data_IF_676573266769
#
_entry.id   IF_676573266769
#
_cell.length_a   1.000
_cell.length_b   1.000
_cell.length_c   1.000
_cell.angle_alpha   90.00
_cell.angle_beta   90.00
_cell.angle_gamma   90.00
#
_symmetry.space_group_name_H-M   'P 1'
#
loop_
_entity.id
_entity.type
_entity.pdbx_description
1 polymer ?
#
# COMPACT_ATOMS: atom_id res chain seq x y z
N UNK A 1 26.71 28.21 12.66
CA UNK A 1 25.54 29.10 12.24
C UNK A 1 24.68 27.84 11.91
N UNK A 2 22.90 27.78 11.44
CA UNK A 2 22.54 26.83 11.41
C UNK A 2 22.55 26.40 9.61
N UNK A 3 22.68 24.72 9.67
CA UNK A 3 23.06 23.96 8.83
C UNK A 3 21.67 24.43 7.31
N UNK A 4 20.75 24.87 7.85
CA UNK A 4 19.44 25.10 6.60
C UNK A 4 19.13 26.05 7.45
N UNK A 5 18.32 27.02 6.15
CA UNK A 5 17.04 28.39 6.50
C UNK A 5 16.05 28.09 7.21
N UNK A 6 15.83 29.07 7.69
CA UNK A 6 13.89 28.85 8.49
C UNK A 6 13.04 28.10 7.67
N UNK A 7 13.26 28.40 6.68
CA UNK A 7 12.10 28.25 5.19
C UNK A 7 12.40 26.24 4.98
N UNK A 8 13.68 26.06 5.06
CA UNK A 8 14.33 25.01 4.57
C UNK A 8 13.87 23.77 5.90
N UNK A 9 14.20 24.34 7.08
CA UNK A 9 13.98 23.62 8.60
C UNK A 9 12.72 23.36 8.68
N UNK A 10 11.63 24.23 7.95
CA UNK A 10 9.88 24.03 8.30
C UNK A 10 9.72 23.03 7.12
N UNK A 11 10.08 22.92 6.16
CA UNK A 11 9.71 21.86 4.69
C UNK A 11 10.16 20.71 5.59
N UNK A 12 11.38 20.90 5.63
CA UNK A 12 12.09 19.47 6.20
C UNK A 12 10.99 18.69 7.27
N UNK A 13 10.87 19.28 8.32
CA UNK A 13 9.64 18.91 9.62
C UNK A 13 8.92 18.42 8.73
N UNK A 14 8.18 19.18 7.84
CA UNK A 14 6.87 18.65 7.15
C UNK A 14 7.00 17.35 6.38
N UNK A 15 8.22 17.10 5.69
CA UNK A 15 8.34 16.15 4.50
C UNK A 15 8.62 14.36 5.33
N UNK A 16 9.29 14.92 6.26
CA UNK A 16 9.47 14.17 7.24
C UNK A 16 8.62 13.35 8.43
N UNK A 17 7.72 14.14 9.04
CA UNK A 17 6.79 14.19 10.02
C UNK A 17 5.53 14.03 9.88
N UNK A 18 5.29 14.70 8.74
CA UNK A 18 3.89 15.32 8.04
C UNK A 18 3.11 16.08 8.80
N UNK A 19 4.11 16.92 9.68
CA UNK A 19 3.42 17.77 10.81
C UNK A 19 4.38 18.66 11.62
N UNK A 20 3.86 20.36 11.57
CA UNK A 20 5.12 20.96 11.92
C UNK A 20 5.30 21.12 13.28
N UNK A 21 4.67 20.20 14.12
CA UNK A 21 5.32 19.35 15.54
C UNK A 21 6.10 18.40 15.16
N UNK A 22 7.52 18.71 16.25
CA UNK A 22 8.52 17.79 16.56
C UNK A 22 7.95 16.22 16.50
N UNK A 23 6.82 15.64 16.18
CA UNK A 23 6.71 14.39 16.42
C UNK A 23 6.58 13.91 14.93
N UNK A 24 7.16 11.97 15.30
CA UNK A 24 6.89 11.22 14.09
C UNK A 24 5.80 10.27 14.44
N UNK A 25 4.35 10.57 14.02
CA UNK A 25 3.16 10.07 13.89
C UNK A 25 3.09 8.84 12.47
N UNK A 26 3.25 7.63 12.41
CA UNK A 26 3.05 6.44 11.56
C UNK A 26 1.63 7.15 10.49
N UNK A 27 2.05 7.12 9.08
CA UNK A 27 1.11 7.75 8.22
C UNK A 27 -0.62 6.56 8.73
N UNK A 28 -0.58 5.59 8.96
CA UNK A 28 -2.12 4.45 8.95
C UNK A 28 -2.58 5.11 10.54
N UNK A 29 -1.80 5.97 11.26
CA UNK A 29 -2.44 6.41 12.21
C UNK A 29 -2.80 8.16 12.69
N UNK A 30 -2.12 8.39 11.80
CA UNK A 30 -2.46 10.12 10.98
C UNK A 30 -3.70 10.99 11.52
N UNK A 31 -4.33 10.20 10.56
CA UNK A 31 -5.88 10.83 10.62
C UNK A 31 -6.42 10.08 12.08
N UNK A 32 -6.14 9.61 13.18
CA UNK A 32 -7.23 9.16 14.11
C UNK A 32 -6.05 9.74 15.59
N UNK A 33 -5.16 9.72 15.01
CA UNK A 33 -3.96 11.13 16.18
C UNK A 33 -4.04 12.40 16.06
N UNK A 34 -4.45 13.14 14.95
CA UNK A 34 -4.30 14.39 14.80
C UNK A 34 -5.47 14.71 14.51
N UNK A 35 -6.35 15.93 15.25
CA UNK A 35 -7.28 16.58 14.40
C UNK A 35 -7.38 17.19 12.94
N UNK A 36 -8.63 16.88 12.59
CA UNK A 36 -9.09 17.42 11.18
C UNK A 36 -8.02 18.80 10.64
N UNK A 37 -8.37 19.79 11.87
CA UNK A 37 -7.71 20.82 11.26
C UNK A 37 -6.04 20.84 11.07
N UNK A 38 -5.59 19.91 11.79
CA UNK A 38 -4.05 19.17 11.73
C UNK A 38 -4.14 18.15 11.19
N UNK A 39 -4.27 17.44 10.44
CA UNK A 39 -4.09 16.75 8.98
C UNK A 39 -2.76 17.03 8.06
N UNK A 40 -2.17 16.44 8.00
CA UNK A 40 -1.06 16.41 6.58
C UNK A 40 -0.98 17.41 5.99
N UNK A 41 -2.23 17.08 5.12
CA UNK A 41 -2.23 17.85 3.65
C UNK A 41 -2.98 19.30 4.50
N UNK A 42 -3.29 19.57 5.33
CA UNK A 42 -4.06 20.92 5.83
C UNK A 42 -2.73 21.70 6.46
N UNK A 43 -2.09 20.92 6.91
CA UNK A 43 -0.83 21.39 7.70
C UNK A 43 0.12 21.86 6.53
N UNK A 44 0.69 21.12 5.76
CA UNK A 44 1.06 21.49 4.08
C UNK A 44 0.75 22.58 3.87
N UNK A 45 -0.59 22.75 3.22
CA UNK A 45 -1.29 23.39 2.67
C UNK A 45 -0.62 25.02 3.74
N UNK A 46 -1.12 25.04 4.57
CA UNK A 46 -0.70 26.08 6.04
C UNK A 46 0.71 26.93 5.85
N UNK A 47 1.15 25.72 6.18
CA UNK A 47 3.14 25.96 6.16
C UNK A 47 3.72 26.77 4.63
N UNK A 48 3.14 26.23 3.43
CA UNK A 48 3.60 26.99 2.06
C UNK A 48 2.62 27.83 1.80
N UNK A 49 1.63 28.32 2.38
CA UNK A 49 0.82 29.56 2.30
C UNK A 49 1.13 30.73 3.40
N UNK A 50 1.86 30.08 4.58
CA UNK A 50 2.25 31.24 5.47
C UNK A 50 3.60 31.67 4.93
N UNK A 51 4.47 31.10 3.86
CA UNK A 51 5.73 31.08 3.75
C UNK A 51 5.20 32.59 2.83
N UNK A 52 3.98 32.14 1.71
CA UNK A 52 3.97 33.03 0.65
C UNK A 52 3.92 34.10 0.98
N UNK A 53 2.43 34.23 2.15
CA UNK A 53 2.21 35.38 2.57
C UNK A 53 3.11 36.03 3.25
N UNK A 54 4.23 35.66 3.62
CA UNK A 54 5.37 36.60 4.95
C UNK A 54 6.43 36.89 4.17
N UNK A 55 7.03 36.41 3.17
CA UNK A 55 8.36 36.34 2.70
C UNK A 55 8.06 37.07 1.36
N UNK A 56 9.15 37.36 0.69
CA UNK A 56 9.70 38.66 -0.43
C UNK A 56 9.77 37.23 -2.13
N UNK A 57 9.51 37.29 -2.85
CA UNK A 57 9.63 36.75 -3.98
C UNK A 57 10.92 35.45 -4.36
N UNK A 58 12.20 36.44 -3.90
CA UNK A 58 13.41 35.54 -3.38
C UNK A 58 12.91 33.97 -2.97
N UNK A 59 12.46 34.80 -2.03
CA UNK A 59 12.24 33.36 -1.31
C UNK A 59 11.21 32.27 -1.02
N UNK A 60 10.33 32.46 -1.66
CA UNK A 60 9.23 32.10 -2.01
C UNK A 60 10.00 31.19 -3.45
N UNK A 61 10.49 31.77 -4.37
CA UNK A 61 11.05 30.91 -5.52
C UNK A 61 12.27 29.98 -5.09
N UNK A 62 12.51 29.73 -3.47
CA UNK A 62 13.66 28.81 -2.90
C UNK A 62 12.74 27.76 -2.55
N UNK A 63 11.16 27.57 -2.43
CA UNK A 63 10.58 26.25 -1.87
C UNK A 63 10.89 24.90 -3.07
N UNK A 64 10.62 25.46 -4.65
CA UNK A 64 10.87 23.76 -5.31
C UNK A 64 12.28 23.60 -5.52
N UNK A 65 13.47 24.54 -5.42
CA UNK A 65 14.72 23.75 -4.95
C UNK A 65 14.89 23.26 -3.67
N UNK A 66 14.60 23.50 -2.74
CA UNK A 66 14.50 22.76 -1.33
C UNK A 66 13.75 21.59 -1.41
N UNK A 67 12.57 21.47 -2.46
CA UNK A 67 11.80 20.01 -2.46
C UNK A 67 12.66 19.14 -3.06
N UNK A 68 13.35 19.80 -4.55
CA UNK A 68 14.43 19.12 -4.93
C UNK A 68 15.80 18.78 -4.82
N UNK A 69 16.37 19.28 -3.52
CA UNK A 69 17.78 19.21 -2.41
C UNK A 69 17.25 17.92 -1.88
N UNK A 70 16.19 18.13 -1.28
CA UNK A 70 15.36 16.61 -0.35
C UNK A 70 15.20 15.53 -0.98
N UNK A 71 14.54 15.54 -2.54
CA UNK A 71 14.55 14.39 -2.88
C UNK A 71 15.55 13.88 -3.50
N UNK A 72 16.91 14.68 -3.65
CA UNK A 72 18.24 13.72 -4.29
C UNK A 72 19.09 13.72 -3.39
N UNK A 73 18.59 14.04 -1.75
CA UNK A 73 19.17 13.36 -0.28
C UNK A 73 18.76 11.78 -0.22
N UNK A 74 17.61 11.36 -0.99
CA UNK A 74 17.10 10.21 -1.12
C UNK A 74 16.76 9.70 0.09
N UNK A 75 16.47 10.21 1.56
CA UNK A 75 16.38 9.82 3.00
C UNK A 75 14.87 9.59 2.90
N UNK A 76 13.88 10.35 2.54
CA UNK A 76 12.12 10.22 2.71
C UNK A 76 12.18 8.62 2.63
N UNK A 77 11.31 8.27 3.60
CA UNK A 77 10.39 6.80 3.75
C UNK A 77 9.35 6.47 2.54
N UNK A 78 8.73 7.99 2.15
CA UNK A 78 8.02 7.53 1.12
C UNK A 78 8.20 9.48 -0.02
N UNK A 79 7.92 9.18 -0.86
CA UNK A 79 7.41 10.80 -1.85
C UNK A 79 6.25 11.28 -1.83
N UNK A 80 5.08 10.88 -0.72
CA UNK A 80 3.76 11.58 -0.67
C UNK A 80 3.86 12.36 -0.92
N UNK A 81 4.05 12.94 0.85
CA UNK A 81 4.54 13.96 1.57
C UNK A 81 4.82 15.90 0.63
N UNK A 82 6.21 14.96 -0.42
CA UNK A 82 7.00 15.59 -1.73
C UNK A 82 6.19 15.98 -2.42
N UNK A 83 5.11 15.10 -2.88
CA UNK A 83 4.73 14.95 -4.26
C UNK A 83 3.22 16.29 -3.71
N UNK A 84 2.71 15.75 -2.46
CA UNK A 84 1.96 16.79 -2.25
C UNK A 84 2.20 18.28 -2.03
N UNK A 85 3.41 18.72 -1.53
CA UNK A 85 3.97 19.62 -1.44
C UNK A 85 4.04 20.42 -3.04
N UNK A 86 4.70 19.51 -3.52
CA UNK A 86 4.60 20.00 -5.17
C UNK A 86 3.35 20.61 -5.82
N UNK A 87 2.53 19.79 -5.39
CA UNK A 87 1.38 20.03 -6.02
C UNK A 87 0.51 21.65 -5.30
N UNK A 88 0.61 21.75 -4.64
CA UNK A 88 0.72 22.90 -3.81
C UNK A 88 1.25 24.26 -4.28
N UNK A 89 2.32 23.75 -4.46
CA UNK A 89 3.03 24.91 -5.00
C UNK A 89 2.75 25.35 -6.43
N UNK A 90 2.34 23.94 -7.15
CA UNK A 90 1.52 24.31 -8.25
C UNK A 90 0.51 25.33 -8.62
N UNK A 91 -0.21 25.24 -7.71
CA UNK A 91 -1.80 25.76 -7.35
C UNK A 91 -1.53 27.13 -7.08
N UNK A 92 -0.46 27.79 -6.61
CA UNK A 92 -0.64 28.94 -6.35
C UNK A 92 -1.06 29.91 -7.51
N UNK A 93 -2.17 31.08 -7.42
CA UNK A 93 -2.35 32.36 -8.62
C UNK A 93 -1.65 33.63 -8.27
N UNK A 94 -0.92 33.55 -7.82
CA UNK A 94 -0.22 35.09 -6.89
C UNK A 94 0.36 35.65 -7.84
N UNK A 95 1.03 36.64 -8.36
CA UNK A 95 2.10 37.64 -8.99
C UNK A 95 3.15 37.20 -8.37
N UNK A 96 3.54 36.21 -7.11
CA UNK A 96 4.64 36.55 -6.75
C UNK A 96 5.16 35.28 -6.39
N UNK A 97 4.25 33.84 -6.71
CA UNK A 97 4.62 32.76 -7.28
C UNK A 97 4.17 32.30 -8.83
N UNK A 98 4.58 33.22 -9.54
CA UNK A 98 4.74 33.03 -11.01
C UNK A 98 5.74 31.73 -11.27
N UNK A 99 7.10 32.46 -11.07
CA UNK A 99 8.28 31.07 -10.97
C UNK A 99 8.21 30.00 -10.53
N UNK A 100 7.82 30.03 -8.67
CA UNK A 100 7.56 28.71 -8.27
C UNK A 100 6.19 27.83 -8.65
N UNK A 101 5.22 28.16 -9.37
CA UNK A 101 4.42 27.19 -10.37
C UNK A 101 5.03 26.61 -11.30
N UNK A 102 6.06 27.50 -11.86
CA UNK A 102 6.66 27.10 -13.11
C UNK A 102 7.63 26.13 -12.95
N UNK A 103 8.19 26.16 -11.69
CA UNK A 103 9.34 25.23 -11.38
C UNK A 103 8.78 23.83 -10.94
N UNK A 104 7.70 24.09 -9.99
CA UNK A 104 6.87 23.09 -9.68
C UNK A 104 6.42 21.95 -10.94
N UNK A 105 5.81 22.62 -11.89
CA UNK A 105 4.91 22.00 -13.19
C UNK A 105 6.66 21.18 -14.08
N UNK A 106 7.71 22.05 -13.54
CA UNK A 106 9.11 21.20 -14.43
C UNK A 106 9.48 20.41 -13.63
N UNK A 107 9.59 20.18 -12.49
CA UNK A 107 9.94 19.63 -11.26
C UNK A 107 9.00 17.93 -11.16
N UNK A 108 7.71 18.01 -12.16
CA UNK A 108 7.20 16.82 -12.09
C UNK A 108 7.81 15.52 -12.32
N UNK A 109 8.64 15.92 -13.78
CA UNK A 109 9.04 14.78 -14.43
C UNK A 109 10.76 14.17 -13.82
N UNK A 110 10.84 14.88 -12.83
CA UNK A 110 11.92 14.46 -11.73
C UNK A 110 11.61 13.98 -10.39
N UNK A 111 10.42 13.97 -9.85
CA UNK A 111 9.74 13.67 -8.46
C UNK A 111 8.90 12.45 -8.96
N UNK A 112 7.83 12.90 -10.03
CA UNK A 112 6.97 11.35 -10.20
C UNK A 112 7.57 10.93 -11.02
N UNK A 113 8.57 9.60 -10.93
CA UNK A 113 9.64 8.80 -11.21
C UNK A 113 8.65 7.89 -11.83
N UNK A 114 7.35 7.41 -11.70
CA UNK A 114 6.43 6.23 -12.09
C UNK A 114 4.76 6.91 -12.08
N UNK A 115 4.10 5.76 -12.53
CA UNK A 115 3.32 6.25 -12.86
C UNK A 115 1.80 6.20 -11.97
N UNK A 116 2.18 5.87 -10.83
CA UNK A 116 1.78 5.80 -9.60
C UNK A 116 1.56 7.22 -8.94
N UNK A 117 3.07 7.92 -9.05
CA UNK A 117 3.60 8.89 -8.45
C UNK A 117 2.92 10.29 -9.56
N UNK A 118 2.74 9.90 -10.84
CA UNK A 118 1.83 10.99 -11.66
C UNK A 118 0.60 10.74 -11.51
N UNK A 119 -0.45 9.71 -10.95
CA UNK A 119 -1.53 10.14 -10.73
C UNK A 119 -2.17 10.50 -9.24
N UNK A 120 -0.60 10.30 -8.28
CA UNK A 120 -0.72 11.25 -6.71
C UNK A 120 -0.70 12.24 -7.08
N UNK A 121 0.10 12.83 -8.23
CA UNK A 121 0.27 14.54 -7.98
C UNK A 121 -1.19 14.98 -8.89
N UNK A 122 -1.49 14.51 -9.63
CA UNK A 122 -2.99 14.78 -10.12
C UNK A 122 -4.33 14.76 -9.03
N UNK A 123 -4.15 13.87 -8.21
CA UNK A 123 -5.27 13.61 -7.41
C UNK A 123 -4.33 14.87 -6.50
N UNK A 124 -3.85 15.31 -6.11
CA UNK A 124 -2.98 16.30 -4.94
C UNK A 124 -3.16 17.76 -5.51
N UNK A 125 -3.46 18.02 -7.14
CA UNK A 125 -3.59 19.56 -7.46
C UNK A 125 -4.81 19.49 -7.28
N UNK A 126 -6.30 18.60 -7.61
CA UNK A 126 -7.38 18.98 -7.15
C UNK A 126 -7.88 18.96 -5.71
N UNK A 127 -6.70 18.46 -4.92
CA UNK A 127 -7.18 18.53 -3.45
C UNK A 127 -6.39 19.95 -2.80
N UNK A 128 -5.15 20.08 -3.57
CA UNK A 128 -4.21 21.60 -2.98
C UNK A 128 -5.12 22.71 -3.58
N UNK A 129 -6.15 22.91 -4.30
CA UNK A 129 -6.45 23.62 -4.92
C UNK A 129 -7.78 24.32 -4.19
N UNK A 130 -8.85 23.21 -3.46
CA UNK A 130 -9.86 23.25 -3.17
C UNK A 130 -9.10 23.89 -1.51
N UNK A 131 -8.34 22.98 -0.92
CA UNK A 131 -7.56 23.79 0.62
C UNK A 131 -7.11 25.32 0.48
N UNK A 132 -6.33 25.53 -0.75
CA UNK A 132 -5.92 26.72 -1.39
C UNK A 132 -7.09 27.99 -0.76
N UNK A 133 -7.93 27.59 -1.97
CA UNK A 133 -9.32 28.03 -1.30
C UNK A 133 -9.58 28.55 -0.33
N UNK A 134 -10.24 26.83 0.42
CA UNK A 134 -10.92 27.16 1.73
C UNK A 134 -10.03 27.83 2.54
N UNK A 135 -8.61 27.96 2.83
CA UNK A 135 -8.02 28.95 3.68
C UNK A 135 -7.65 30.04 3.27
N UNK A 136 -8.01 30.59 2.24
CA UNK A 136 -7.78 32.12 1.41
C UNK A 136 -6.59 32.41 1.17
N UNK A 137 -5.95 31.50 0.84
CA UNK A 137 -4.59 31.78 0.46
C UNK A 137 -4.61 32.22 -1.13
N UNK A 138 -5.39 31.51 -2.28
CA UNK A 138 -6.01 31.84 -3.64
C UNK A 138 -7.39 32.52 -3.27
N UNK A 139 -7.65 33.03 -4.84
CA UNK A 139 -8.67 34.00 -5.14
C UNK A 139 -10.19 33.24 -5.68
N UNK A 140 -9.46 32.78 -6.56
CA UNK A 140 -9.97 31.53 -7.02
C UNK A 140 -9.66 30.09 -7.17
N UNK A 141 -10.82 29.32 -6.90
CA UNK A 141 -10.69 27.54 -7.28
C UNK A 141 -10.77 27.50 -8.30
N UNK A 142 -10.48 26.79 -9.25
CA UNK A 142 -10.36 26.15 -10.39
C UNK A 142 -10.68 23.96 -10.60
N UNK A 143 -10.43 23.79 -11.33
CA UNK A 143 -10.73 22.56 -12.05
C UNK A 143 -9.07 22.08 -11.45
N UNK A 144 -8.04 22.89 -11.72
CA UNK A 144 -6.83 22.25 -11.63
C UNK A 144 -5.84 22.35 -12.63
N UNK A 145 -6.71 21.95 -13.87
CA UNK A 145 -6.21 21.72 -15.51
C UNK A 145 -5.76 22.47 -16.07
N UNK A 146 -4.84 23.83 -15.83
CA UNK A 146 -4.62 24.51 -16.81
C UNK A 146 -3.61 24.25 -17.96
N UNK A 147 -3.22 25.14 -18.69
CA UNK A 147 -2.25 25.34 -19.87
C UNK A 147 -0.67 24.38 -19.54
N UNK A 148 -0.26 24.75 -17.88
CA UNK A 148 0.68 24.64 -17.46
C UNK A 148 0.80 23.22 -16.72
N UNK A 149 -0.71 22.71 -16.52
CA UNK A 149 -0.67 21.32 -15.89
C UNK A 149 -0.64 20.52 -17.11
N UNK A 150 -1.23 20.62 -17.97
CA UNK A 150 -1.45 20.09 -19.35
C UNK A 150 -0.11 19.77 -20.24
N UNK A 151 0.83 21.05 -20.33
CA UNK A 151 2.17 21.26 -20.59
C UNK A 151 2.88 20.17 -19.80
N UNK A 152 2.96 19.72 -18.49
CA UNK A 152 3.40 19.00 -17.38
C UNK A 152 3.23 17.72 -17.70
N UNK A 153 1.97 17.44 -17.85
CA UNK A 153 1.44 15.99 -17.64
C UNK A 153 1.88 15.43 -19.41
N UNK A 154 1.96 16.35 -20.40
CA UNK A 154 2.11 15.46 -21.80
C UNK A 154 3.11 15.42 -22.17
N UNK A 155 4.51 16.69 -21.32
CA UNK A 155 5.49 16.32 -20.84
C UNK A 155 6.00 14.89 -20.48
N UNK A 156 5.27 14.45 -19.05
CA UNK A 156 5.89 12.82 -18.41
C UNK A 156 5.44 11.79 -19.71
N UNK A 157 4.45 12.34 -20.08
CA UNK A 157 4.22 10.95 -21.32
C UNK A 157 4.94 10.77 -22.53
N UNK A 158 5.34 11.97 -22.82
CA UNK A 158 5.77 12.09 -24.03
C UNK A 158 7.42 11.98 -24.09
N UNK A 159 7.98 12.48 -23.02
CA UNK A 159 9.62 12.69 -22.67
C UNK A 159 10.26 11.51 -22.19
N UNK A 160 9.66 10.55 -21.87
CA UNK A 160 10.33 9.22 -21.92
C UNK A 160 10.52 8.46 -22.27
N UNK A 161 10.93 7.40 -22.05
CA UNK A 161 11.20 6.06 -22.91
C UNK A 161 9.97 5.23 -23.04
N UNK A 162 9.32 4.88 -24.31
CA UNK A 162 8.50 4.45 -24.30
C UNK A 162 8.06 3.20 -24.05
N UNK A 163 8.82 2.23 -23.94
CA UNK A 163 8.75 0.74 -23.17
C UNK A 163 8.60 1.17 -21.48
N UNK A 164 9.54 1.27 -21.05
CA UNK A 164 9.35 2.37 -19.90
C UNK A 164 7.51 2.79 -19.43
N UNK A 165 7.33 3.47 -20.41
CA UNK A 165 6.65 4.33 -20.09
C UNK A 165 5.13 3.63 -20.27
N UNK A 166 5.06 2.22 -20.79
CA UNK A 166 3.83 1.50 -21.09
C UNK A 166 3.95 0.68 -19.67
N UNK A 167 4.78 0.35 -19.63
CA UNK A 167 5.06 -0.35 -18.00
C UNK A 167 4.90 0.05 -16.55
N UNK A 168 4.92 0.93 -16.53
CA UNK A 168 4.53 2.27 -15.62
C UNK A 168 2.72 2.31 -15.64
N UNK A 169 2.37 2.46 -17.12
CA UNK A 169 1.23 2.78 -16.92
C UNK A 169 -0.14 1.54 -16.85
N UNK A 170 0.52 0.35 -17.16
CA UNK A 170 0.18 -0.70 -16.79
C UNK A 170 0.25 -1.34 -15.40
N UNK A 171 1.53 -1.59 -14.78
CA UNK A 171 1.72 -1.50 -13.41
C UNK A 171 0.64 -0.34 -12.08
N UNK A 172 0.66 0.59 -12.90
CA UNK A 172 0.03 1.68 -12.05
C UNK A 172 -1.27 2.33 -12.47
N UNK A 173 -2.22 1.61 -12.82
CA UNK A 173 -3.60 1.90 -13.36
C UNK A 173 -4.70 2.78 -12.89
N UNK A 174 -4.43 2.77 -11.51
CA UNK A 174 -5.30 3.94 -10.95
C UNK A 174 -5.15 4.21 -9.66
N UNK A 175 -4.99 5.26 -9.12
CA UNK A 175 -5.30 6.19 -7.69
C UNK A 175 -6.18 6.69 -7.56
N UNK A 176 -6.67 6.47 -6.36
CA UNK A 176 -8.18 7.66 -5.55
C UNK A 176 -8.64 7.82 -6.26
N UNK A 177 -9.12 7.01 -7.33
CA UNK A 177 -10.50 7.17 -8.42
C UNK A 177 -9.55 7.81 -9.94
N UNK A 178 -8.22 8.61 -10.26
CA UNK A 178 -8.09 8.56 -11.16
C UNK A 178 -7.29 7.97 -11.87
N UNK A 179 -7.24 7.34 -12.90
CA UNK A 179 -6.31 6.82 -14.16
C UNK A 179 -5.85 7.25 -15.07
N UNK A 180 -4.46 6.84 -15.76
CA UNK A 180 -3.95 7.18 -16.84
C UNK A 180 -4.58 7.47 -17.98
N UNK A 181 -6.00 6.99 -17.86
CA UNK A 181 -6.66 7.25 -18.99
C UNK A 181 -7.64 8.58 -18.93
N UNK A 182 -8.36 8.84 -17.81
CA UNK A 182 -8.68 10.34 -17.58
C UNK A 182 -7.71 10.95 -17.41
N UNK A 183 -6.69 11.12 -17.10
CA UNK A 183 -5.57 11.85 -17.37
C UNK A 183 -5.30 12.72 -18.99
N UNK A 184 -4.65 11.14 -20.00
CA UNK A 184 -4.75 11.19 -21.09
C UNK A 184 -5.99 12.01 -21.88
N UNK A 185 -7.17 12.11 -21.42
CA UNK A 185 -8.46 12.18 -22.36
C UNK A 185 -8.34 14.08 -21.45
N UNK A 186 -8.15 14.28 -20.17
CA UNK A 186 -8.02 15.51 -20.22
C UNK A 186 -6.82 16.44 -20.41
N UNK A 187 -5.88 15.88 -20.68
CA UNK A 187 -4.69 16.82 -21.81
C UNK A 187 -4.72 16.86 -23.05
N UNK A 188 -5.81 16.13 -23.71
CA UNK A 188 -5.97 15.32 -25.19
C UNK A 188 -4.64 15.27 -25.99
N UNK A 189 -3.80 14.33 -24.95
CA UNK A 189 -3.18 13.22 -25.47
C UNK A 189 -2.79 12.86 -26.59
N UNK A 190 -1.88 13.35 -27.70
CA UNK A 190 -1.67 12.60 -29.09
C UNK A 190 0.15 12.38 -29.19
N UNK A 191 0.17 11.50 -30.23
CA UNK A 191 1.74 12.05 -30.53
C UNK A 191 1.57 11.04 -32.00
N UNK A 192 2.99 11.40 -32.52
CA UNK A 192 3.18 11.38 -33.85
C UNK A 192 3.97 9.89 -34.22
N UNK A 193 5.13 9.65 -33.14
CA UNK A 193 5.46 8.55 -32.85
C UNK A 193 5.13 7.38 -32.49
N UNK A 194 5.32 6.01 -33.40
CA UNK A 194 4.51 4.77 -33.01
C UNK A 194 4.15 4.13 -32.05
N UNK A 195 5.37 4.50 -31.29
CA UNK A 195 5.89 3.45 -29.85
C UNK A 195 4.12 4.28 -28.92
N UNK A 196 5.11 5.48 -28.85
CA UNK A 196 3.92 6.48 -28.00
C UNK A 196 2.58 6.41 -28.31
N UNK A 197 2.03 6.34 -29.50
CA UNK A 197 0.10 6.08 -30.39
C UNK A 197 0.43 4.93 -29.49
N UNK A 198 1.26 3.67 -29.55
CA UNK A 198 0.32 2.35 -28.95
C UNK A 198 -0.07 2.24 -27.67
N UNK A 199 0.73 3.09 -26.62
CA UNK A 199 0.37 2.94 -25.24
C UNK A 199 -0.95 3.56 -25.13
N UNK A 200 -1.16 4.78 -25.69
CA UNK A 200 -2.02 6.12 -25.78
C UNK A 200 -3.25 5.28 -26.57
N UNK A 201 -3.60 4.50 -27.57
CA UNK A 201 -4.40 4.00 -28.27
C UNK A 201 -4.63 2.58 -27.29
N UNK A 202 -3.95 1.65 -26.43
CA UNK A 202 -4.08 0.61 -25.39
C UNK A 202 -4.70 1.80 -24.24
N UNK A 203 -4.47 2.12 -23.64
CA UNK A 203 -4.49 3.10 -22.69
C UNK A 203 -6.33 3.89 -22.78
N UNK A 204 -6.81 4.40 -23.83
CA UNK A 204 -7.77 4.97 -23.56
C UNK A 204 -8.98 3.75 -24.75
N UNK A 205 -8.23 2.73 -25.56
CA UNK A 205 -9.01 1.71 -26.53
C UNK A 205 -9.26 0.51 -26.19
N UNK A 206 -7.99 -0.05 -25.75
CA UNK A 206 -7.72 -1.53 -24.84
C UNK A 206 -6.89 -1.86 -26.09
N UNK A 207 -6.56 -3.48 -25.89
CA UNK A 207 -5.77 -4.26 -26.60
C UNK A 207 -6.15 -4.83 -28.43
N UNK A 208 -7.79 -4.75 -27.77
CA UNK A 208 -8.53 -4.70 -29.44
C UNK A 208 -8.11 -3.93 -30.56
N UNK A 209 -8.05 -2.69 -29.87
CA UNK A 209 -7.77 -1.48 -30.96
C UNK A 209 -6.04 -1.47 -31.26
N UNK A 210 -5.54 -1.92 -30.24
CA UNK A 210 -3.94 -2.06 -30.76
C UNK A 210 -3.97 -3.00 -31.67
N UNK A 211 -4.50 -3.87 -31.59
CA UNK A 211 -4.38 -5.21 -32.45
C UNK A 211 -4.31 -4.82 -34.11
N UNK A 212 -5.58 -4.24 -34.28
CA UNK A 212 -6.34 -3.40 -35.35
C UNK A 212 -5.45 -2.93 -36.26
N UNK A 213 -4.77 -1.71 -35.30
CA UNK A 213 -4.00 -0.25 -35.87
C UNK A 213 -2.42 -0.79 -36.27
N UNK A 214 -1.98 -2.19 -35.10
CA UNK A 214 0.02 -2.45 -35.15
C UNK A 214 -0.06 -4.24 -35.73
N UNK A 215 -1.00 -4.77 -35.56
CA UNK A 215 -1.17 -6.72 -35.52
C UNK A 215 -0.35 -6.93 -36.98
N UNK A 216 -1.04 -6.32 -37.72
CA UNK A 216 -0.16 -6.95 -39.56
C UNK A 216 0.68 -6.77 -39.23
N UNK A 217 1.37 -5.53 -38.67
CA UNK A 217 3.15 -5.26 -38.74
C UNK A 217 3.45 -6.43 -37.57
N UNK A 218 3.36 -6.64 -36.61
CA UNK A 218 3.80 -7.85 -35.72
C UNK A 218 3.47 -8.84 -35.97
N UNK A 219 2.81 -9.38 -37.12
CA UNK A 219 2.89 -11.15 -36.93
C UNK A 219 3.84 -11.92 -37.90
N UNK A 220 4.49 -11.09 -38.72
CA UNK A 220 5.78 -11.61 -39.46
C UNK A 220 6.95 -11.37 -39.19
N UNK A 221 7.36 -11.20 -38.10
CA UNK A 221 9.01 -11.05 -37.81
C UNK A 221 9.64 -11.46 -36.72
N UNK A 222 10.68 -12.19 -36.60
CA UNK A 222 11.58 -12.73 -35.53
C UNK A 222 11.90 -11.72 -34.98
N UNK A 223 12.09 -11.69 -33.61
CA UNK A 223 13.00 -10.70 -32.42
C UNK A 223 14.52 -10.83 -32.90
N UNK A 224 14.91 -11.48 -33.59
CA UNK A 224 16.63 -11.63 -33.90
C UNK A 224 17.00 -11.15 -35.46
N UNK A 225 15.99 -10.43 -36.18
CA UNK A 225 16.66 -9.96 -37.11
C UNK A 225 17.49 -8.52 -36.91
N UNK A 226 18.90 -9.04 -37.21
CA UNK A 226 20.10 -7.58 -36.76
C UNK A 226 20.11 -6.81 -37.72
N UNK A 227 19.34 -6.70 -38.35
CA UNK A 227 19.02 -5.70 -39.40
C UNK A 227 17.68 -4.83 -39.20
N UNK A 228 17.13 -4.88 -38.11
CA UNK A 228 15.76 -4.11 -37.59
C UNK A 228 16.43 -3.15 -36.65
N UNK A 229 15.93 -1.57 -37.37
CA UNK A 229 16.11 -0.56 -36.72
C UNK A 229 15.40 -0.73 -35.24
N UNK A 230 16.20 0.25 -34.35
CA UNK A 230 16.08 0.25 -32.49
C UNK A 230 14.68 0.75 -32.82
N UNK A 231 14.21 1.46 -33.43
CA UNK A 231 12.31 1.99 -33.02
C UNK A 231 11.55 0.77 -33.38
N UNK A 232 11.51 -0.21 -34.13
CA UNK A 232 10.75 -0.79 -34.69
C UNK A 232 11.33 -2.35 -33.74
N UNK A 233 12.66 -2.28 -33.02
CA UNK A 233 12.39 -3.35 -31.66
C UNK A 233 11.79 -3.29 -30.62
N UNK A 234 11.93 -1.81 -30.28
CA UNK A 234 11.13 -0.79 -29.27
C UNK A 234 9.42 -1.21 -29.30
N UNK A 235 8.52 -1.13 -30.47
CA UNK A 235 7.85 -1.13 -30.49
C UNK A 235 6.95 -2.38 -30.56
N UNK A 236 7.93 -3.46 -30.81
CA UNK A 236 7.41 -4.91 -30.92
C UNK A 236 7.54 -5.66 -28.98
N UNK A 237 8.72 -4.86 -29.05
CA UNK A 237 8.91 -5.35 -27.25
C UNK A 237 7.93 -4.30 -26.66
N UNK A 238 7.18 -3.52 -27.00
CA UNK A 238 5.94 -2.59 -26.13
C UNK A 238 4.50 -3.48 -26.87
N UNK A 239 4.46 -4.04 -27.88
CA UNK A 239 3.21 -5.16 -28.59
C UNK A 239 3.27 -6.21 -27.42
N UNK A 240 4.39 -6.83 -27.50
CA UNK A 240 4.60 -8.25 -26.73
C UNK A 240 4.15 -8.14 -25.83
N UNK A 241 4.81 -6.77 -24.84
CA UNK A 241 4.50 -6.94 -23.26
C UNK A 241 2.93 -6.41 -23.47
N UNK A 242 2.14 -5.83 -23.95
CA UNK A 242 0.64 -5.31 -24.15
C UNK A 242 0.41 -6.60 -24.24
N UNK A 243 0.27 -7.56 -25.15
CA UNK A 243 -0.35 -8.76 -25.31
C UNK A 243 0.16 -9.88 -24.26
N UNK A 244 1.14 -9.99 -23.41
CA UNK A 244 1.49 -10.90 -22.43
C UNK A 244 0.76 -10.36 -21.00
N UNK A 245 0.15 -9.03 -20.81
CA UNK A 245 0.05 -8.32 -19.51
C UNK A 245 -1.76 -9.28 -19.86
N UNK A 246 -2.42 -9.18 -21.24
CA UNK A 246 -3.81 -9.24 -21.38
C UNK A 246 -4.02 -10.49 -21.57
N UNK A 247 -3.21 -11.56 -21.88
CA UNK A 247 -3.23 -12.42 -21.46
C UNK A 247 -3.06 -13.36 -20.34
N UNK A 248 -2.20 -13.33 -19.31
CA UNK A 248 -2.20 -13.66 -18.00
C UNK A 248 -3.86 -13.33 -17.72
N UNK A 249 -4.67 -13.07 -17.62
CA UNK A 249 -6.04 -13.31 -16.96
C UNK A 249 -6.73 -14.09 -17.80
N UNK A 250 -6.38 -14.57 -18.65
CA UNK A 250 -6.83 -15.99 -19.58
C UNK A 250 -5.57 -17.41 -19.10
N UNK A 251 -4.71 -17.40 -18.34
CA UNK A 251 -3.42 -18.06 -18.24
C UNK A 251 -4.43 -19.26 -17.25
N UNK A 252 -4.08 -20.65 -16.80
CA UNK A 252 -4.47 -21.13 -15.86
C UNK A 252 -3.22 -20.93 -14.96
N UNK A 253 -3.07 -22.02 -13.82
CA UNK A 253 -1.80 -21.71 -12.63
C UNK A 253 -0.75 -22.19 -13.32
N UNK A 254 -0.63 -23.01 -14.34
CA UNK A 254 1.05 -23.61 -14.75
C UNK A 254 1.14 -22.70 -15.50
N UNK A 255 0.48 -22.21 -16.88
CA UNK A 255 0.55 -21.26 -17.57
C UNK A 255 1.66 -20.01 -16.95
N UNK A 256 0.91 -19.48 -16.10
CA UNK A 256 1.12 -18.34 -15.09
C UNK A 256 2.31 -18.61 -14.15
N UNK A 257 2.95 -19.70 -13.92
CA UNK A 257 3.81 -20.01 -12.87
C UNK A 257 5.42 -20.22 -13.94
N UNK A 258 5.14 -20.86 -15.47
CA UNK A 258 6.16 -20.62 -16.49
C UNK A 258 6.32 -18.92 -16.64
N UNK A 259 5.06 -18.81 -16.89
CA UNK A 259 5.49 -16.91 -17.40
C UNK A 259 6.31 -16.05 -15.92
N UNK A 260 6.46 -16.62 -14.74
CA UNK A 260 6.75 -16.24 -13.33
C UNK A 260 8.46 -16.22 -13.61
N UNK A 261 8.20 -17.53 -14.26
CA UNK A 261 9.81 -17.89 -14.35
C UNK A 261 10.63 -17.34 -15.03
N UNK A 262 10.16 -17.33 -16.59
CA UNK A 262 10.52 -17.29 -17.55
C UNK A 262 11.04 -15.67 -18.28
N UNK A 263 9.78 -15.09 -17.81
CA UNK A 263 9.36 -13.90 -18.58
C UNK A 263 9.49 -12.47 -17.59
N UNK A 264 10.26 -12.93 -16.50
CA UNK A 264 10.57 -11.40 -15.25
C UNK A 264 9.24 -10.96 -14.91
N UNK A 265 7.86 -11.69 -15.36
CA UNK A 265 6.65 -11.18 -14.72
C UNK A 265 6.94 -11.44 -12.59
N UNK A 266 7.96 -11.93 -12.11
CA UNK A 266 8.60 -11.80 -10.49
C UNK A 266 8.98 -10.34 -10.47
N UNK A 267 9.12 -9.75 -11.44
CA UNK A 267 9.98 -8.51 -10.96
C UNK A 267 8.58 -7.28 -11.26
N UNK A 268 7.25 -7.90 -11.52
CA UNK A 268 5.93 -6.87 -11.98
C UNK A 268 4.94 -7.79 -11.44
N UNK A 269 4.81 -7.77 -9.99
CA UNK A 269 3.35 -8.56 -9.39
C UNK A 269 2.15 -7.62 -10.03
N UNK A 270 2.27 -6.35 -9.92
CA UNK A 270 1.43 -5.90 -9.96
C UNK A 270 0.43 -5.74 -11.31
N UNK A 271 0.99 -6.81 -12.48
CA UNK A 271 0.29 -7.04 -13.08
C UNK A 271 -0.67 -7.95 -13.30
N UNK A 272 -0.32 -8.63 -12.39
CA UNK A 272 -1.05 -10.35 -11.89
C UNK A 272 -2.43 -9.96 -11.12
N UNK A 273 -3.55 -10.52 -12.08
CA UNK A 273 -4.68 -10.15 -11.34
C UNK A 273 -5.24 -10.59 -10.19
N UNK A 274 -5.87 -9.85 -9.18
CA UNK A 274 -5.59 -10.10 -7.48
C UNK A 274 -6.51 -11.19 -7.44
N UNK A 275 -7.38 -11.61 -8.07
CA UNK A 275 -8.35 -13.02 -8.14
C UNK A 275 -6.67 -14.69 -7.98
N UNK A 276 -6.05 -14.41 -8.82
CA UNK A 276 -4.89 -15.60 -9.10
C UNK A 276 -3.91 -14.68 -7.94
N UNK A 277 -3.94 -14.11 -7.24
CA UNK A 277 -2.25 -13.57 -6.30
C UNK A 277 -3.46 -14.57 -4.77
N UNK A 278 -4.49 -15.17 -5.05
CA UNK A 278 -5.13 -15.93 -3.58
C UNK A 278 -4.29 -17.42 -3.47
N UNK A 279 -4.37 -17.74 -4.77
CA UNK A 279 -3.05 -19.13 -4.96
C UNK A 279 -2.18 -19.20 -4.70
N UNK A 280 -2.05 -20.22 -3.64
CA UNK A 280 -0.49 -20.40 -2.78
C UNK A 280 0.78 -20.59 -3.79
N UNK A 281 0.26 -21.30 -4.87
CA UNK A 281 1.12 -21.77 -5.58
C UNK A 281 1.82 -21.22 -6.89
N UNK A 282 0.84 -20.07 -6.85
CA UNK A 282 1.31 -18.83 -7.78
C UNK A 282 1.99 -17.46 -6.81
N UNK A 283 1.53 -17.59 -5.11
CA UNK A 283 2.65 -17.11 -4.41
C UNK A 283 3.96 -17.20 -3.98
N UNK A 284 4.11 -19.13 -4.25
CA UNK A 284 5.24 -19.55 -4.13
C UNK A 284 6.11 -19.24 -5.10
N UNK A 285 5.70 -19.30 -6.48
CA UNK A 285 6.59 -19.09 -7.74
C UNK A 285 6.96 -17.46 -7.71
N UNK A 286 6.36 -16.62 -7.04
CA UNK A 286 6.36 -15.29 -7.29
C UNK A 286 7.91 -14.91 -5.68
N UNK A 287 7.28 -15.60 -4.53
CA UNK A 287 8.47 -15.85 -3.64
C UNK A 287 9.81 -16.37 -4.31
N UNK A 288 9.85 -17.30 -5.02
CA UNK A 288 11.17 -18.11 -5.94
C UNK A 288 11.57 -16.79 -6.90
N UNK A 289 11.26 -15.86 -7.25
CA UNK A 289 11.51 -15.11 -8.52
C UNK A 289 11.53 -13.41 -8.14
N UNK A 290 11.17 -12.91 -7.33
CA UNK A 290 10.89 -12.02 -6.71
C UNK A 290 12.45 -11.06 -6.72
N UNK A 291 12.75 -9.99 -6.64
CA UNK A 291 13.56 -9.41 -6.09
C UNK A 291 13.34 -9.37 -4.65
N UNK A 292 15.28 -9.53 -3.97
CA UNK A 292 15.21 -9.83 -2.75
C UNK A 292 14.73 -8.34 -1.22
N UNK A 293 15.00 -7.68 -1.89
CA UNK A 293 14.44 -6.25 -0.97
C UNK A 293 12.95 -6.23 -1.43
N UNK A 294 11.96 -6.30 -2.60
CA UNK A 294 11.09 -6.88 -2.94
C UNK A 294 9.91 -7.50 -1.95
N UNK A 295 10.74 -8.60 -1.99
CA UNK A 295 9.84 -9.77 -1.26
C UNK A 295 9.90 -9.36 0.15
N UNK A 296 11.57 -8.75 0.67
CA UNK A 296 10.92 -7.98 2.24
C UNK A 296 9.91 -6.91 2.44
N UNK A 297 9.81 -5.68 1.74
CA UNK A 297 8.75 -4.92 1.82
C UNK A 297 7.13 -5.77 1.67
N UNK A 298 7.04 -6.92 1.05
CA UNK A 298 5.67 -7.46 0.52
C UNK A 298 5.12 -8.29 1.40
N UNK A 299 6.03 -8.80 2.75
CA UNK A 299 6.35 -9.94 4.03
C UNK A 299 4.51 -9.97 4.27
N UNK A 300 3.87 -8.30 4.63
CA UNK A 300 2.80 -8.67 4.48
C UNK A 300 1.70 -8.57 3.74
N UNK A 301 1.99 -8.43 2.46
CA UNK A 301 1.27 -8.54 1.39
C UNK A 301 1.28 -10.19 1.29
N UNK A 302 2.11 -11.10 1.45
CA UNK A 302 2.01 -12.77 0.79
C UNK A 302 1.90 -13.22 2.44
N UNK A 303 1.30 -12.60 4.05
CA UNK A 303 1.16 -13.68 4.94
C UNK A 303 -0.63 -12.92 4.76
N UNK A 304 -0.88 -11.87 4.36
CA UNK A 304 -2.27 -11.48 4.04
C UNK A 304 -2.63 -12.50 3.12
N UNK A 305 -2.11 -12.77 2.42
CA UNK A 305 -2.88 -13.95 1.23
C UNK A 305 -2.77 -15.23 1.66
N UNK A 306 -2.47 -15.20 2.35
CA UNK A 306 -2.57 -17.10 3.19
C UNK A 306 -1.30 -17.65 2.95
N UNK A 307 -0.64 -16.97 2.56
CA UNK A 307 0.87 -17.87 2.33
C UNK A 307 2.13 -18.39 3.58
N UNK A 308 1.87 -18.05 4.67
CA UNK A 308 2.26 -18.39 5.74
C UNK A 308 1.12 -18.76 6.92
N UNK A 309 -0.30 -19.17 6.64
CA UNK A 309 -0.60 -20.05 7.46
C UNK A 309 -0.87 -21.87 7.28
N UNK A 310 -1.20 -22.35 8.40
CA UNK A 310 -0.94 -23.12 8.83
C UNK A 310 -1.95 -24.48 8.25
N UNK A 311 -2.80 -23.57 7.36
CA UNK A 311 -3.64 -24.53 6.31
C UNK A 311 -2.90 -24.46 4.97
N UNK A 312 -2.11 -23.93 5.04
CA UNK A 312 -0.98 -23.98 3.40
C UNK A 312 -0.06 -24.92 3.87
N UNK A 313 0.74 -25.66 2.60
CA UNK A 313 2.42 -26.49 2.76
C UNK A 313 3.03 -25.24 3.02
N UNK A 314 3.88 -25.46 3.76
CA UNK A 314 5.34 -25.07 4.02
C UNK A 314 5.98 -24.61 3.39
N UNK A 315 5.87 -25.02 1.84
CA UNK A 315 6.76 -24.82 0.92
C UNK A 315 6.45 -23.45 0.61
N UNK A 316 5.96 -22.28 1.04
CA UNK A 316 6.27 -20.65 0.44
C UNK A 316 6.41 -20.07 1.66
N UNK A 317 6.87 -20.59 2.95
CA UNK A 317 7.44 -19.88 4.18
C UNK A 317 8.74 -20.59 4.02
N UNK A 318 8.66 -22.38 3.37
CA UNK A 318 10.43 -22.48 3.76
C UNK A 318 11.36 -21.78 1.99
N UNK A 319 10.73 -21.54 0.89
CA UNK A 319 11.16 -21.06 0.13
C UNK A 319 11.54 -19.51 0.24
N UNK A 320 10.71 -18.49 0.92
CA UNK A 320 11.06 -17.57 1.29
C UNK A 320 12.27 -17.69 2.31
N UNK A 321 12.02 -18.36 3.09
CA UNK A 321 13.58 -18.58 4.26
C UNK A 321 14.83 -18.49 3.50
N UNK A 322 14.31 -19.62 2.37
CA UNK A 322 15.64 -19.92 1.60
C UNK A 322 16.35 -19.13 0.74
N UNK A 323 15.58 -18.52 0.32
CA UNK A 323 15.77 -17.03 -0.52
C UNK A 323 16.73 -15.65 0.24
N UNK A 324 16.32 -15.70 1.23
CA UNK A 324 17.48 -14.99 2.23
C UNK A 324 18.73 -15.49 3.12
N UNK A 325 18.70 -17.02 3.08
CA UNK A 325 19.87 -17.23 3.19
C UNK A 325 20.68 -17.83 1.94
N UNK A 326 20.39 -17.60 1.03
CA UNK A 326 21.45 -17.13 0.09
C UNK A 326 22.32 -16.18 0.13
N UNK A 327 23.00 -16.41 0.74
CA UNK A 327 24.38 -15.23 0.85
C UNK A 327 24.61 -14.00 -0.43
N UNK A 328 24.95 -15.21 -1.16
CA UNK A 328 25.22 -14.28 -2.63
C UNK A 328 24.01 -13.21 -3.03
N UNK A 329 22.84 -13.75 -3.18
CA UNK A 329 21.46 -12.66 -3.35
C UNK A 329 21.53 -11.83 -2.29
N UNK A 330 21.90 -11.71 -0.94
CA UNK A 330 22.08 -11.44 0.40
C UNK A 330 22.32 -10.23 0.29
N UNK A 331 23.91 -10.13 0.02
CA UNK A 331 24.78 -9.20 -0.74
C UNK A 331 24.57 -8.54 -1.42
N UNK A 332 24.14 -9.48 -2.46
CA UNK A 332 23.78 -8.12 -3.97
C UNK A 332 22.49 -7.36 -3.73
N UNK A 333 21.69 -7.85 -3.12
CA UNK A 333 20.19 -6.98 -2.45
C UNK A 333 20.64 -5.69 -1.85
N UNK A 334 22.07 -5.80 -1.06
CA UNK A 334 21.97 -4.36 -0.34
C UNK A 334 20.50 -3.92 0.77
N UNK A 335 20.17 -5.07 1.06
CA UNK A 335 18.98 -4.91 2.57
C UNK A 335 20.12 -3.82 3.66
N UNK A 336 20.16 -3.20 4.05
CA UNK A 336 19.75 -2.23 5.41
C UNK A 336 19.74 -3.76 6.49
N UNK A 337 20.15 -3.66 7.76
CA UNK A 337 19.45 -4.34 9.17
C UNK A 337 18.60 -3.75 9.60
N UNK A 338 18.18 -2.75 8.89
CA UNK A 338 17.16 -2.00 10.05
C UNK A 338 15.82 -2.53 8.93
N UNK A 339 15.92 -2.60 7.83
CA UNK A 339 14.39 -3.11 7.15
C UNK A 339 14.32 -4.42 7.34
N UNK A 340 14.74 -5.63 7.91
CA UNK A 340 13.90 -6.93 8.15
C UNK A 340 13.95 -6.67 9.73
N UNK A 341 14.12 -5.42 10.65
CA UNK A 341 13.38 -4.92 11.95
C UNK A 341 12.46 -4.31 11.70
N UNK A 342 12.06 -3.53 10.97
CA UNK A 342 10.51 -2.93 10.48
C UNK A 342 9.79 -3.76 9.80
N UNK A 343 10.21 -4.58 9.14
CA UNK A 343 9.00 -6.02 8.88
C UNK A 343 8.34 -6.13 9.81
N UNK A 344 10.04 -7.20 10.78
CA UNK A 344 9.50 -7.61 11.34
C UNK A 344 8.51 -7.01 12.62
N UNK A 345 8.35 -6.08 12.75
CA UNK A 345 7.60 -4.60 13.70
C UNK A 345 6.51 -4.36 13.23
N UNK A 346 6.31 -4.26 11.78
CA UNK A 346 5.11 -4.21 11.08
C UNK A 346 4.06 -5.41 11.03
N UNK A 347 4.91 -6.56 10.89
CA UNK A 347 4.09 -7.97 10.85
C UNK A 347 3.65 -8.20 12.66
N UNK A 348 4.78 -8.02 13.34
CA UNK A 348 4.43 -8.72 14.73
C UNK A 348 2.84 -7.86 15.33
N UNK A 349 3.08 -6.11 14.96
CA UNK A 349 1.93 -5.55 15.20
C UNK A 349 0.50 -6.22 14.24
N UNK A 350 0.39 -6.25 13.31
CA UNK A 350 -0.55 -6.61 12.96
C UNK A 350 -1.18 -7.94 12.43
N UNK A 351 -0.08 -9.27 13.03
CA UNK A 351 -0.40 -10.19 12.72
C UNK A 351 -2.13 -11.23 13.48
N UNK A 352 -2.29 -10.41 14.35
CA UNK A 352 -3.69 -10.61 14.81
C UNK A 352 -4.59 -10.42 13.58
N UNK A 353 -4.68 -9.23 13.35
CA UNK A 353 -5.65 -8.52 12.34
C UNK A 353 -5.37 -9.29 11.22
N UNK A 354 -3.94 -10.09 10.40
CA UNK A 354 -4.36 -10.65 9.63
C UNK A 354 -4.83 -11.87 9.68
N UNK A 355 -4.53 -12.28 10.82
CA UNK A 355 -5.08 -13.89 11.06
C UNK A 355 -6.43 -13.63 10.76
N UNK A 356 -6.86 -12.76 11.68
CA UNK A 356 -8.73 -11.86 11.78
C UNK A 356 -9.49 -12.30 9.86
N UNK A 357 -8.34 -11.54 9.17
CA UNK A 357 -8.74 -11.44 8.29
C UNK A 357 -8.90 -12.75 6.90
N UNK A 358 -7.47 -13.84 7.24
CA UNK A 358 -7.72 -14.97 6.91
C UNK A 358 -8.40 -16.07 7.45
N UNK A 359 -9.12 -15.29 8.51
CA UNK A 359 -10.27 -16.74 8.95
C UNK A 359 -11.61 -16.26 8.48
N UNK A 360 -11.71 -15.15 8.45
CA UNK A 360 -12.94 -14.20 7.88
C UNK A 360 -13.18 -14.87 6.25
N UNK A 361 -11.89 -15.04 6.01
CA UNK A 361 -12.17 -15.31 4.11
C UNK A 361 -12.13 -16.78 3.75
N UNK A 362 -11.57 -17.21 4.83
CA UNK A 362 -11.77 -19.38 5.03
C UNK A 362 -13.62 -19.28 5.19
N UNK A 363 -14.33 -18.69 6.47
CA UNK A 363 -15.32 -19.00 6.28
C UNK A 363 -16.76 -18.97 5.25
N UNK A 364 -16.06 -17.45 4.57
CA UNK A 364 -16.62 -17.12 3.04
C UNK A 364 -16.32 -18.01 1.84
N UNK A 365 -15.37 -18.83 2.25
CA UNK A 365 -15.65 -19.69 1.00
C UNK A 365 -16.20 -21.35 1.29
N UNK A 366 -16.00 -21.54 2.80
CA UNK A 366 -16.70 -22.61 3.22
C UNK A 366 -18.67 -22.60 3.13
N UNK A 367 -18.49 -20.90 2.98
CA UNK A 367 -19.85 -20.93 3.23
C UNK A 367 -20.72 -20.71 1.70
N UNK A 368 -19.43 -20.13 0.74
CA UNK A 368 -19.71 -20.34 -0.64
C UNK A 368 -19.85 -21.93 -1.01
N UNK A 369 -18.84 -22.67 -0.59
CA UNK A 369 -18.69 -24.22 -1.31
C UNK A 369 -20.06 -25.09 -0.63
N UNK A 370 -20.72 -24.12 0.14
CA UNK A 370 -21.79 -24.55 0.83
C UNK A 370 -23.16 -24.73 -0.07
N UNK A 371 -23.10 -23.51 -0.19
CA UNK A 371 -24.13 -23.01 -1.11
C UNK A 371 -24.19 -23.90 -2.25
N UNK A 372 -22.71 -23.45 -3.45
CA UNK A 372 -22.69 -24.05 -4.27
C UNK A 372 -23.01 -25.89 -4.23
N UNK A 373 -22.89 -26.18 -3.66
CA UNK A 373 -22.85 -28.03 -2.80
C UNK A 373 -24.34 -27.99 -2.82
N UNK A 374 -25.10 -27.09 -2.19
CA UNK A 374 -26.27 -27.05 -2.58
C UNK A 374 -27.32 -27.07 -3.74
N UNK A 375 -26.78 -26.03 -4.42
CA UNK A 375 -27.31 -26.13 -5.72
C UNK A 375 -27.19 -27.09 -6.53
N UNK A 376 -26.26 -27.94 -6.27
CA UNK A 376 -25.69 -29.09 -7.27
C UNK A 376 -26.48 -30.47 -6.34
N UNK A 377 -27.12 -29.92 -5.60
CA UNK A 377 -27.82 -31.12 -5.07
C UNK A 377 -29.05 -31.29 -4.82
N UNK A 378 -30.06 -29.92 -5.03
CA UNK A 378 -31.22 -29.69 -5.12
C UNK A 378 -31.93 -30.12 -6.65
N UNK A 379 -31.59 -30.90 -7.53
CA UNK A 379 -32.37 -31.64 -8.91
C UNK A 379 -33.02 -33.17 -8.61
N UNK A 380 -33.14 -33.22 -7.64
CA UNK A 380 -34.03 -34.03 -6.87
C UNK A 380 -34.86 -33.57 -5.98
N UNK A 381 -36.48 -34.02 -6.79
CA UNK A 381 -37.42 -33.68 -6.24
C UNK A 381 -37.91 -34.87 -5.36
N UNK A 382 -38.11 -34.02 -3.90
CA UNK A 382 -38.64 -35.18 -2.87
C UNK A 382 -40.27 -34.15 -2.80
N UNK A 383 -41.54 -34.95 -3.09
CA UNK A 383 -42.47 -34.78 -2.96
C UNK A 383 -43.10 -34.97 -1.30
N UNK A 384 -43.08 -34.07 -0.66
CA UNK A 384 -43.13 -34.20 1.11
C UNK A 384 -45.27 -34.34 0.98
N UNK A 385 -45.27 -35.64 0.98
CA UNK A 385 -46.69 -36.18 1.29
C UNK A 385 -47.27 -35.61 2.89
N UNK A 386 -48.12 -34.73 2.90
CA UNK A 386 -48.37 -34.42 4.20
C UNK A 386 -49.24 -35.24 4.64
N UNK A 387 -49.13 -35.97 5.91
CA UNK A 387 -50.94 -36.29 6.64
C UNK A 387 -50.59 -35.77 7.81
N UNK A 388 -51.79 -35.66 8.90
CA UNK A 388 -52.31 -34.82 9.78
C UNK A 388 -52.46 -34.97 11.04
N UNK A 389 -52.52 -33.98 12.54
CA UNK A 389 -53.32 -34.01 13.21
C UNK A 389 -53.08 -34.83 14.43
N UNK A 390 -52.81 -34.82 15.28
CA UNK A 390 -54.00 -34.45 16.58
C UNK A 390 -53.56 -34.07 18.29
N UNK A 391 -53.65 -33.18 18.35
CA UNK A 391 -54.29 -32.36 19.71
C UNK A 391 -53.58 -32.85 21.26
N UNK A 392 -54.17 -31.77 22.15
CA UNK A 392 -53.28 -31.30 23.38
C UNK A 392 -53.93 -32.01 24.64
N UNK A 393 -53.46 -32.20 25.80
CA UNK A 393 -53.77 -31.44 27.37
C UNK A 393 -53.44 -31.74 28.51
N UNK A 394 -52.70 -31.31 29.24
CA UNK A 394 -52.18 -31.05 30.63
C UNK A 394 -52.67 -32.05 31.38
N UNK A 395 -52.29 -32.72 32.65
CA UNK A 395 -52.18 -32.83 34.04
C UNK A 395 -51.26 -33.16 34.81
N UNK A 396 -51.21 -32.56 36.16
CA UNK A 396 -50.48 -32.77 37.39
C UNK A 396 -51.27 -33.23 38.27
N UNK A 397 -50.96 -34.54 38.96
CA UNK A 397 -51.04 -33.79 40.60
C UNK A 397 -49.66 -34.65 41.50
N UNK A 398 -49.36 -33.12 42.58
CA UNK A 398 -48.54 -33.74 43.74
C UNK A 398 -48.73 -34.67 44.76
N UNK A 399 -47.51 -35.47 45.12
CA UNK A 399 -47.86 -36.00 46.94
C UNK A 399 -47.09 -35.76 47.85
N UNK A 400 -46.88 -35.14 48.96
CA UNK A 400 -46.18 -34.47 49.96
C UNK A 400 -45.73 -35.63 51.00
N UNK A 401 -45.11 -34.79 51.67
CA UNK A 401 -44.45 -35.06 53.17
C UNK A 401 -43.79 -36.57 53.43
N UNK A 402 -42.37 -36.43 54.58
CA UNK A 402 -41.69 -35.56 55.21
C UNK A 402 -40.67 -36.03 55.89
N UNK A 403 -39.85 -35.54 56.12
CA UNK A 403 -39.64 -34.80 57.82
C UNK A 403 -37.93 -33.78 57.88
N UNK A 404 -38.30 -32.55 58.25
CA UNK A 404 -37.60 -31.83 59.28
C UNK A 404 -35.85 -32.19 59.35
N UNK A 405 -34.87 -31.42 60.09
CA UNK A 405 -35.49 -29.91 60.85
C UNK A 405 -34.56 -28.80 60.45
N UNK A 406 -34.51 -27.56 60.88
CA UNK A 406 -33.54 -26.61 61.21
C UNK A 406 -32.09 -26.40 61.52
N UNK A 407 -31.17 -25.34 61.42
CA UNK A 407 -31.09 -23.84 62.23
C UNK A 407 -29.64 -23.32 61.88
N UNK A 408 -29.47 -22.07 61.69
CA UNK A 408 -28.90 -21.10 61.95
C UNK A 408 -27.31 -20.91 62.59
N UNK A 409 -26.23 -19.74 61.54
CA UNK A 409 -26.44 -18.77 61.72
C UNK A 409 -24.98 -18.06 62.48
N UNK A 410 -24.34 -17.69 62.24
CA UNK A 410 -23.16 -16.21 62.97
C UNK A 410 -21.88 -16.30 63.73
N UNK A 411 -21.19 -15.35 64.72
CA UNK A 411 -20.83 -14.96 63.36
C UNK A 411 -18.97 -14.73 64.23
N UNK A 412 -18.13 -13.37 63.41
CA UNK A 412 -17.46 -12.28 64.72
C UNK A 412 -15.80 -12.60 64.35
N UNK A 413 -15.23 -11.22 63.81
CA UNK A 413 -14.41 -10.05 64.87
C UNK A 413 -13.01 -10.65 64.64
N UNK A 414 -11.88 -9.61 64.49
CA UNK A 414 -11.67 -8.31 65.28
C UNK A 414 -10.96 -7.64 64.25
N UNK A 415 -10.58 -6.05 64.35
CA UNK A 415 -9.79 -5.50 64.08
C UNK A 415 -8.93 -4.46 65.37
N UNK A 416 -7.90 -3.75 65.22
CA UNK A 416 -7.27 -3.09 66.61
C UNK A 416 -5.77 -3.00 65.93
N UNK A 417 -4.97 -2.11 65.69
CA UNK A 417 -4.95 -0.68 65.78
C UNK A 417 -3.75 0.17 65.18
N UNK A 418 -3.93 1.15 65.16
CA UNK A 418 -3.01 2.61 64.31
C UNK A 418 -2.54 3.09 65.81
N UNK A 419 -0.86 3.66 65.29
CA UNK A 419 -1.04 5.48 64.56
C UNK A 419 0.68 5.49 64.12
N UNK A 420 1.03 6.41 63.36
CA UNK A 420 0.91 8.09 63.00
C UNK A 420 1.65 8.12 61.85
N UNK A 421 1.91 8.40 60.65
CA UNK A 421 1.54 9.69 59.96
C UNK A 421 3.40 9.70 59.54
N UNK A 422 3.48 10.38 57.82
CA UNK A 422 3.70 11.53 57.12
C UNK A 422 3.40 11.03 55.81
N UNK A 423 2.67 11.57 54.98
CA UNK A 423 2.59 12.48 53.77
C UNK A 423 1.58 12.13 52.57
N UNK A 424 1.26 13.34 52.26
CA UNK A 424 0.69 14.42 51.10
C UNK A 424 -0.18 13.04 50.36
N UNK A 425 -1.27 13.37 49.91
CA UNK A 425 -2.29 12.81 49.32
C UNK A 425 -1.92 13.48 47.94
N UNK A 426 -2.19 12.81 46.75
CA UNK A 426 -2.72 13.15 45.33
C UNK A 426 -3.68 12.06 45.12
N UNK A 427 -4.99 12.36 44.95
CA UNK A 427 -6.07 11.33 44.97
C UNK A 427 -6.56 11.11 43.69
N UNK A 428 -6.37 9.34 43.92
CA UNK A 428 -6.55 8.87 42.65
C UNK A 428 -8.11 8.52 42.95
N UNK A 429 -8.89 9.04 41.67
CA UNK A 429 -10.23 8.71 41.64
C UNK A 429 -10.56 7.48 40.45
N UNK A 430 -10.67 6.55 41.05
CA UNK A 430 -11.17 5.41 40.36
C UNK A 430 -11.55 5.03 39.16
N UNK A 431 -11.23 4.50 38.13
CA UNK A 431 -11.49 3.67 36.57
C UNK A 431 -11.34 2.15 36.95
N UNK A 432 -11.93 1.77 37.48
CA UNK A 432 -12.60 0.19 37.31
C UNK A 432 -12.90 -0.03 35.98
N UNK A 433 -11.49 -0.51 35.79
CA UNK A 433 -11.76 -1.26 34.75
C UNK A 433 -11.95 -2.98 34.81
N UNK A 434 -12.57 -3.44 34.14
CA UNK A 434 -13.16 -5.51 34.30
C UNK A 434 -11.95 -5.72 33.73
N UNK A 435 -11.20 -6.56 34.07
CA UNK A 435 -10.27 -7.23 33.83
C UNK A 435 -10.40 -8.31 33.23
N UNK A 436 -10.55 -8.01 32.21
CA UNK A 436 -11.08 -9.20 31.05
C UNK A 436 -9.31 -9.88 31.04
N UNK A 437 -9.32 -11.49 31.85
CA UNK A 437 -7.98 -11.97 31.32
C UNK A 437 -7.97 -12.43 29.58
N UNK A 438 -7.78 -11.93 28.48
CA UNK A 438 -7.46 -12.33 27.49
C UNK A 438 -6.63 -13.18 27.45
N UNK A 439 -7.39 -14.75 27.58
CA UNK A 439 -6.08 -15.54 27.20
C UNK A 439 -5.67 -15.99 25.86
N UNK A 440 -4.28 -15.55 25.72
CA UNK A 440 -3.96 -14.79 24.59
C UNK A 440 -3.69 -16.13 24.17
N UNK A 441 -3.94 -17.08 23.25
CA UNK A 441 -3.72 -18.08 22.22
C UNK A 441 -2.56 -18.23 21.74
N UNK A 442 -1.67 -19.32 21.46
CA UNK A 442 -0.53 -19.46 20.81
C UNK A 442 -0.59 -18.55 19.74
N UNK A 443 0.33 -17.86 18.70
CA UNK A 443 0.23 -17.69 17.71
C UNK A 443 0.44 -19.05 16.53
N UNK A 444 -0.27 -19.36 15.18
CA UNK A 444 -0.11 -20.13 14.29
C UNK A 444 1.26 -20.72 14.15
N UNK A 445 2.52 -21.75 14.18
CA UNK A 445 3.47 -22.63 14.22
C UNK A 445 4.26 -21.22 12.95
N UNK A 446 3.76 -21.65 11.66
CA UNK A 446 4.05 -20.91 10.43
C UNK A 446 4.03 -18.97 10.96
N UNK A 447 3.49 -18.72 11.63
CA UNK A 447 3.43 -17.15 12.12
C UNK A 447 4.83 -17.06 12.58
N UNK A 448 5.01 -17.69 14.03
CA UNK A 448 5.70 -17.81 14.79
C UNK A 448 7.02 -18.01 14.31
N UNK A 449 7.40 -19.16 13.17
CA UNK A 449 8.96 -19.13 12.62
C UNK A 449 8.93 -17.97 11.70
N UNK A 450 7.83 -17.28 11.00
CA UNK A 450 8.54 -16.01 10.40
C UNK A 450 8.75 -14.74 11.32
N UNK A 451 7.93 -14.59 12.41
CA UNK A 451 8.73 -13.99 13.37
C UNK A 451 10.03 -13.96 13.89
N UNK A 452 10.23 -14.90 14.20
CA UNK A 452 11.25 -15.30 14.62
C UNK A 452 12.47 -14.86 14.06
N UNK A 453 12.17 -15.63 12.44
CA UNK A 453 13.41 -15.50 11.20
C UNK A 453 13.61 -13.68 11.11
N UNK A 454 12.60 -13.21 11.00
CA UNK A 454 12.45 -11.52 10.50
C UNK A 454 13.32 -10.89 11.60
N UNK A 455 13.14 -11.46 13.46
CA UNK A 455 13.87 -10.35 14.35
C UNK A 455 15.06 -10.64 14.48
N UNK A 456 15.48 -12.42 14.15
CA UNK A 456 16.59 -13.00 14.78
C UNK A 456 17.68 -12.97 13.44
N UNK A 457 17.30 -14.13 13.10
CA UNK A 457 18.08 -14.57 11.73
C UNK A 457 18.89 -13.30 10.90
N UNK A 458 17.55 -13.14 10.36
CA UNK A 458 17.74 -12.11 9.07
C UNK A 458 18.52 -10.64 9.26
N UNK A 459 17.97 -9.97 10.65
CA UNK A 459 18.76 -9.28 11.09
C UNK A 459 20.40 -9.35 11.42
N UNK A 460 20.61 -10.87 12.21
CA UNK A 460 21.93 -11.20 12.45
C UNK A 460 22.90 -11.65 11.15
N UNK A 461 22.27 -12.22 9.81
CA UNK A 461 22.64 -11.99 8.89
C UNK A 461 23.05 -10.93 8.10
N UNK A 462 21.99 -10.22 7.94
CA UNK A 462 22.23 -8.95 7.39
C UNK A 462 22.77 -7.85 7.93
N UNK A 463 23.45 -7.83 9.20
CA UNK A 463 24.71 -6.83 10.05
C UNK A 463 26.09 -7.59 9.44
N UNK A 464 26.04 -8.95 9.34
CA UNK A 464 27.11 -9.56 8.88
C UNK A 464 27.25 -8.96 7.70
N UNK A 465 26.35 -9.24 6.66
CA UNK A 465 26.49 -8.74 5.71
C UNK A 465 27.22 -7.10 5.02
N UNK A 466 26.76 -6.66 6.30
CA UNK A 466 26.97 -4.72 6.38
C UNK A 466 28.11 -4.55 6.82
N UNK A 467 28.64 -5.34 7.77
CA UNK A 467 30.20 -5.52 8.23
C UNK A 467 30.93 -6.01 7.90
N UNK A 468 30.84 -6.97 6.65
CA UNK A 468 31.54 -7.27 5.65
C UNK A 468 31.91 -6.49 4.71
N UNK A 469 31.18 -5.47 4.44
CA UNK A 469 31.28 -4.65 3.06
C UNK A 469 32.14 -3.17 3.56
N UNK A 470 31.84 -3.10 4.91
CA UNK A 470 32.60 -1.60 5.38
C UNK A 470 33.51 -1.82 6.32
N UNK A 471 34.39 -2.81 6.60
CA UNK A 471 35.04 -3.32 7.06
C UNK A 471 36.44 -4.05 5.96
N UNK A 472 36.03 -4.41 4.90
CA UNK A 472 37.37 -4.86 3.96
C UNK A 472 38.27 -3.23 3.37
N UNK A 473 38.40 -2.76 4.08
CA UNK A 473 39.35 -1.41 3.77
C UNK A 473 41.06 -2.18 4.72
#
# INVERSE_FOLDING_TARGET
MPKYSLIESKLRRYLYLGHEYCIYVPPLIRTSFWNEKHYHDVTGVRIIGKIVKKNKTEEINSIVPIILKIKKEDKLLDDQLLIFTLAVCARFNLKPCKKMVADAYAAVSTICTDGLKLLMFVKFIKTADNMLFDQGFITTSSNGHGRGFAKSMTKWYLNRDPLLTTEHIVRNKCYDGWSHKDVMKLIHLHSKEPCRIMYIVYTLSGIKRVEQLFGSKMKDICIEDSDETFENKQLKSIYNFLNQVENIKKMDERALQNEIEFNRLGEKPEVIPREMLKNSTILTSLVMHFPLEKLLENTFFFAKNKLFHNSTPDVGLREYILRFNNTILLKTSQIHPIEPFIQYAKYARTCRNILKVQNNVMKNEEDNFIVESIDNKLKVIIKLQKTPDKEEVAIQPSIENEGELFNEVNPVSTEETVPDVIQSEVNDINQQQPSVFFMIKPLPKLVNQLITFLSEDLIKKTCEVFICNYFNF
#
